data_IF_930988952070
#
_entry.id   IF_930988952070
#
_cell.length_a   1.000
_cell.length_b   1.000
_cell.length_c   1.000
_cell.angle_alpha   90.00
_cell.angle_beta   90.00
_cell.angle_gamma   90.00
#
_symmetry.space_group_name_H-M   'P 1'
#
loop_
_entity.id
_entity.type
_entity.pdbx_description
1 polymer ?
#
# COMPACT_ATOMS: atom_id res chain seq x y z
N UNK A 1 4.90 -1.84 24.00
CA UNK A 1 5.29 -1.02 21.94
C UNK A 1 4.48 -1.64 21.42
N UNK A 2 2.82 -3.13 22.21
CA UNK A 2 2.04 -4.01 21.22
C UNK A 2 0.97 -3.98 20.56
N UNK A 3 0.38 -2.68 21.07
CA UNK A 3 -1.04 -2.58 20.97
C UNK A 3 -0.84 -1.88 19.50
N UNK A 4 -0.15 -1.31 19.15
CA UNK A 4 -0.20 -0.80 17.52
C UNK A 4 -0.03 -1.99 16.48
N UNK A 5 0.91 -3.11 17.05
CA UNK A 5 1.27 -4.30 16.02
C UNK A 5 -0.03 -4.86 15.99
N UNK A 6 -1.03 -4.99 15.84
CA UNK A 6 -2.03 -5.28 15.98
C UNK A 6 -3.13 -4.99 14.87
N UNK A 7 -3.45 -3.90 15.56
CA UNK A 7 -3.93 -2.59 14.29
C UNK A 7 -3.75 -2.42 13.14
N UNK A 8 -2.30 -2.59 12.86
CA UNK A 8 -1.29 -3.06 11.82
C UNK A 8 -0.97 -3.94 11.11
N UNK A 9 -1.09 -4.90 11.71
CA UNK A 9 -1.58 -7.01 11.00
C UNK A 9 -2.69 -6.29 10.37
N UNK A 10 -3.73 -6.13 11.18
CA UNK A 10 -5.66 -6.06 10.60
C UNK A 10 -5.10 -5.17 9.51
N UNK A 11 -4.89 -3.88 9.88
CA UNK A 11 -4.76 -2.97 8.22
C UNK A 11 -4.16 -3.95 6.82
N UNK A 12 -3.14 -4.26 6.99
CA UNK A 12 -2.50 -5.02 5.88
C UNK A 12 -3.13 -6.60 5.60
N UNK A 13 -3.90 -6.93 6.64
CA UNK A 13 -5.08 -8.24 6.06
C UNK A 13 -6.19 -7.26 5.14
N UNK A 14 -6.74 -6.75 5.69
CA UNK A 14 -7.70 -5.32 4.81
C UNK A 14 -7.34 -5.11 3.60
N UNK A 15 -5.53 -4.63 3.51
CA UNK A 15 -5.69 -4.02 2.14
C UNK A 15 -5.31 -5.17 1.64
N UNK A 16 -5.06 -6.53 1.60
CA UNK A 16 -4.67 -7.38 0.73
C UNK A 16 -6.12 -7.80 0.06
N UNK A 17 -7.26 -7.88 0.84
CA UNK A 17 -8.56 -8.17 0.39
C UNK A 17 -9.22 -7.19 -0.41
N UNK A 18 -9.08 -5.62 -0.02
CA UNK A 18 -9.51 -4.95 -1.01
C UNK A 18 -8.33 -4.71 -2.17
N UNK A 19 -7.30 -4.32 -1.77
CA UNK A 19 -6.39 -4.62 -3.45
C UNK A 19 -7.36 -5.64 -4.43
N UNK A 20 -7.78 -6.76 -4.28
CA UNK A 20 -8.36 -7.65 -5.16
C UNK A 20 -9.71 -7.57 -5.50
N UNK A 21 -10.74 -6.54 -3.89
CA UNK A 21 -12.15 -6.95 -4.65
C UNK A 21 -12.73 -5.33 -4.72
N UNK A 22 -11.78 -4.38 -4.36
CA UNK A 22 -12.08 -2.97 -3.98
C UNK A 22 -11.40 -2.38 -4.76
N UNK A 23 -11.39 -0.66 -4.88
CA UNK A 23 -10.80 0.28 -5.09
C UNK A 23 -9.88 1.45 -4.11
N UNK A 24 -8.59 1.09 -4.49
CA UNK A 24 -7.52 1.57 -3.28
C UNK A 24 -6.26 2.71 -4.35
N UNK A 25 -6.47 3.89 -3.79
CA UNK A 25 -5.59 4.96 -4.21
C UNK A 25 -4.10 4.74 -3.89
N UNK A 26 -3.12 4.66 -4.51
CA UNK A 26 -1.96 3.44 -4.21
C UNK A 26 -0.98 4.95 -4.08
N UNK A 27 0.21 5.38 -3.75
CA UNK A 27 0.98 6.02 -3.56
C UNK A 27 0.24 8.28 -2.99
N UNK A 28 1.60 8.46 -2.93
CA UNK A 28 1.15 10.00 -1.87
C UNK A 28 0.10 11.00 -3.10
N UNK A 29 0.19 11.51 -4.32
CA UNK A 29 -0.36 12.01 -5.03
C UNK A 29 -1.88 11.71 -5.38
N UNK A 30 -2.01 10.54 -5.39
CA UNK A 30 -3.34 10.00 -5.42
C UNK A 30 -3.69 9.85 -4.79
N UNK A 31 -3.35 9.71 -3.41
CA UNK A 31 -3.97 9.46 -2.04
C UNK A 31 -4.45 11.11 -1.09
N UNK A 32 -3.40 12.05 -1.58
CA UNK A 32 -3.92 13.35 -1.36
C UNK A 32 -5.05 13.88 -2.12
N UNK A 33 -5.08 13.60 -3.64
CA UNK A 33 -6.44 14.11 -4.47
C UNK A 33 -7.49 13.46 -4.30
N UNK A 34 -7.49 11.77 -3.31
CA UNK A 34 -8.81 11.28 -3.45
C UNK A 34 -9.23 11.82 -1.28
N UNK A 35 -8.23 12.48 -0.40
CA UNK A 35 -8.33 13.33 0.41
C UNK A 35 -9.31 14.59 0.62
N UNK A 36 -8.57 15.06 -0.52
CA UNK A 36 -9.34 16.37 -1.08
C UNK A 36 -10.76 16.50 -1.90
N UNK A 37 -10.82 15.19 -2.54
CA UNK A 37 -12.83 14.72 -3.08
C UNK A 37 -13.38 14.62 -1.99
N UNK A 38 -12.89 13.93 -0.82
CA UNK A 38 -13.43 13.46 0.27
C UNK A 38 -14.44 12.18 0.14
N UNK A 39 -13.62 11.30 -0.98
CA UNK A 39 -13.87 10.00 -1.66
C UNK A 39 -13.43 9.04 -0.70
N UNK A 40 -11.83 9.41 0.01
CA UNK A 40 -11.56 8.52 1.02
C UNK A 40 -12.00 7.76 1.96
N UNK A 41 -12.40 6.72 2.57
CA UNK A 41 -12.87 6.31 3.50
C UNK A 41 -11.90 5.81 5.09
N UNK A 42 -10.89 5.42 4.29
CA UNK A 42 -9.69 5.25 5.27
C UNK A 42 -8.35 5.65 4.77
N UNK A 43 -7.31 5.84 5.70
CA UNK A 43 -5.95 6.79 4.83
C UNK A 43 -5.15 5.65 5.59
N UNK A 44 -3.58 4.74 5.14
CA UNK A 44 -2.62 4.16 5.94
C UNK A 44 -1.26 4.81 5.43
N UNK A 45 -0.47 5.04 5.91
CA UNK A 45 0.65 5.93 6.07
C UNK A 45 1.77 5.09 6.16
N UNK A 46 3.32 5.23 5.91
CA UNK A 46 4.02 4.52 6.39
C UNK A 46 4.93 5.84 7.13
N UNK A 47 5.92 5.52 8.19
CA UNK A 47 6.44 6.00 9.41
C UNK A 47 8.06 6.23 9.04
N UNK A 48 8.19 5.42 7.76
CA UNK A 48 9.88 4.83 7.51
C UNK A 48 9.93 5.62 5.87
N UNK A 49 9.59 6.84 5.86
CA UNK A 49 9.53 7.85 4.94
C UNK A 49 10.15 8.85 4.78
N UNK A 50 11.71 8.32 3.56
CA UNK A 50 12.06 9.69 3.57
C UNK A 50 12.33 9.90 2.09
N UNK A 51 11.70 11.54 1.66
CA UNK A 51 12.35 12.78 3.19
C UNK A 51 10.58 12.54 3.82
N UNK A 52 10.65 13.04 5.38
CA UNK A 52 9.26 13.06 5.71
C UNK A 52 8.47 14.29 5.52
N UNK A 53 8.92 15.27 4.01
CA UNK A 53 7.63 15.93 3.70
C UNK A 53 6.87 15.30 3.06
N UNK A 54 6.73 14.28 2.84
CA UNK A 54 6.01 13.53 1.51
C UNK A 54 4.50 13.38 2.53
N UNK A 55 5.03 12.36 3.92
CA UNK A 55 3.77 12.35 4.68
C UNK A 55 3.52 13.47 5.68
N UNK A 56 4.30 14.83 5.61
CA UNK A 56 3.66 16.02 6.98
C UNK A 56 2.41 16.52 6.07
N UNK A 57 2.24 16.46 5.27
CA UNK A 57 0.78 16.90 4.68
C UNK A 57 -0.63 16.03 4.75
N UNK A 58 -0.12 14.98 4.92
CA UNK A 58 -1.31 13.95 4.73
C UNK A 58 -1.86 13.80 6.22
N UNK A 59 -1.20 13.96 7.62
CA UNK A 59 -1.99 13.80 8.85
C UNK A 59 -2.70 15.23 9.04
N UNK A 60 -2.20 16.32 8.48
CA UNK A 60 -3.28 17.77 9.19
C UNK A 60 -4.43 17.68 7.96
N UNK A 61 -4.14 16.76 6.87
CA UNK A 61 -5.36 16.91 5.51
C UNK A 61 -6.40 15.92 6.24
N UNK A 62 -5.93 14.48 6.86
CA UNK A 62 -6.81 13.65 7.20
C UNK A 62 -7.49 13.83 8.33
N UNK A 63 -7.15 14.91 9.01
CA UNK A 63 -7.44 15.28 10.32
C UNK A 63 -8.36 16.87 9.89
N UNK A 64 -8.44 17.72 9.32
CA UNK A 64 -8.96 18.87 8.94
C UNK A 64 -10.41 18.08 8.20
N UNK A 65 -10.13 17.11 7.35
CA UNK A 65 -11.35 16.21 6.41
C UNK A 65 -12.01 15.23 7.57
N UNK A 66 -11.91 14.78 8.32
CA UNK A 66 -12.02 13.92 9.47
C UNK A 66 -11.84 12.22 9.27
N UNK A 67 -11.12 12.25 8.30
CA UNK A 67 -10.70 10.86 7.74
C UNK A 67 -9.79 9.95 8.98
N UNK A 68 -10.21 8.91 8.85
CA UNK A 68 -8.93 8.08 9.77
C UNK A 68 -8.01 7.38 8.69
N UNK A 69 -7.04 7.49 9.62
CA UNK A 69 -5.80 7.50 9.55
C UNK A 69 -5.13 6.21 10.51
N UNK A 70 -4.12 5.29 9.91
CA UNK A 70 -2.96 4.50 10.54
C UNK A 70 -1.99 4.55 9.52
N UNK A 71 -1.25 5.11 11.06
CA UNK A 71 0.59 4.32 10.86
C UNK A 71 1.11 3.39 10.84
N UNK A 72 1.79 2.71 9.97
CA UNK A 72 2.24 1.54 9.83
C UNK A 72 4.20 1.90 10.06
N UNK A 73 4.85 1.21 10.10
CA UNK A 73 6.36 1.49 10.12
C UNK A 73 6.80 1.27 8.68
N UNK A 74 6.56 0.38 8.30
CA UNK A 74 7.63 -0.18 7.08
C UNK A 74 6.76 0.13 5.58
N UNK A 75 7.33 1.11 4.82
CA UNK A 75 6.43 1.02 3.14
C UNK A 75 6.91 0.31 2.18
N UNK A 76 7.70 -1.22 2.79
CA UNK A 76 7.83 -1.91 2.14
C UNK A 76 6.66 -2.93 2.10
N UNK A 77 6.23 -3.28 3.34
CA UNK A 77 5.45 -4.08 3.28
C UNK A 77 3.71 -3.43 3.10
N UNK A 78 3.64 -2.09 3.73
CA UNK A 78 2.36 -1.29 2.99
C UNK A 78 2.16 -1.75 1.01
N UNK A 79 3.70 -1.69 0.75
CA UNK A 79 3.31 -1.13 -1.03
C UNK A 79 2.87 -2.66 -1.30
N UNK A 80 3.52 -4.27 -0.87
CA UNK A 80 3.44 -5.51 -0.50
C UNK A 80 1.73 -5.88 -0.67
N UNK A 81 1.20 -5.43 0.87
CA UNK A 81 0.00 -5.74 0.73
C UNK A 81 -1.35 -4.99 0.37
N UNK A 82 -0.50 -3.96 -0.39
CA UNK A 82 -1.48 -3.39 -1.72
C UNK A 82 -1.25 -3.70 -3.45
N UNK A 83 -0.47 -4.65 -3.08
CA UNK A 83 -0.46 -5.77 -4.03
C UNK A 83 0.53 -5.01 -5.55
N UNK A 84 1.55 -4.22 -5.18
CA UNK A 84 2.44 -3.51 -5.58
C UNK A 84 4.21 -4.21 -5.19
N UNK A 85 4.97 -4.19 -6.06
CA UNK A 85 5.89 -4.87 -6.10
C UNK A 85 7.41 -3.57 -5.68
N UNK A 86 6.65 -2.00 -5.28
CA UNK A 86 7.57 -1.42 -5.01
C UNK A 86 6.98 -0.78 -3.71
N UNK A 87 7.59 0.09 -2.84
CA UNK A 87 7.80 0.47 -1.58
C UNK A 87 6.62 1.45 -1.79
N UNK A 88 5.83 2.32 -0.60
CA UNK A 88 4.66 2.82 -1.19
C UNK A 88 4.33 3.58 0.13
N UNK A 89 4.81 5.45 0.41
CA UNK A 89 4.35 5.85 1.45
C UNK A 89 2.89 6.11 1.98
N UNK A 90 2.12 5.83 0.98
CA UNK A 90 0.89 6.33 1.39
C UNK A 90 -0.24 5.40 0.86
N UNK A 91 -1.25 4.86 1.32
CA UNK A 91 -2.29 4.31 0.63
C UNK A 91 -3.86 4.84 0.64
N UNK A 92 -4.62 5.38 0.44
CA UNK A 92 -6.06 5.93 0.67
C UNK A 92 -6.97 4.44 0.03
N UNK A 93 -7.70 4.33 0.98
CA UNK A 93 -9.03 3.13 0.51
C UNK A 93 -10.08 4.09 0.38
N UNK A 94 -10.50 3.87 -1.07
CA UNK A 94 -11.72 4.73 -1.55
C UNK A 94 -12.90 3.54 -1.64
N UNK A 95 -12.93 2.53 -2.29
CA UNK A 95 -13.82 1.42 -1.66
C UNK A 95 -12.97 -0.22 -1.33
N UNK A 96 -13.80 -0.43 -0.07
CA UNK A 96 -13.10 -1.64 0.61
C UNK A 96 -13.83 -2.70 0.33
N UNK A 97 -15.16 -3.10 -0.88
CA UNK A 97 -15.35 -4.16 -1.49
C UNK A 97 -15.95 -5.03 -0.52
N UNK A 98 -15.30 -6.22 -0.56
CA UNK A 98 -15.50 -7.25 0.59
C UNK A 98 -15.07 -7.44 2.20
N UNK A 99 -14.16 -6.06 2.27
CA UNK A 99 -13.28 -5.69 3.43
C UNK A 99 -14.10 -4.97 4.45
N UNK A 100 -15.66 -4.43 3.99
CA UNK A 100 -15.92 -3.28 4.67
C UNK A 100 -16.45 -3.70 6.35
N UNK A 101 -16.79 -4.83 6.34
CA UNK A 101 -16.91 -5.04 7.63
C UNK A 101 -15.62 -4.62 9.03
N UNK A 102 -14.76 -5.37 8.31
CA UNK A 102 -13.02 -5.11 8.76
C UNK A 102 -12.15 -3.98 9.09
N UNK A 103 -12.99 -2.85 7.99
CA UNK A 103 -12.82 -1.34 7.68
C UNK A 103 -13.87 -0.49 8.87
N UNK A 104 -15.27 -1.23 9.07
CA UNK A 104 -15.52 -0.95 10.19
C UNK A 104 -15.58 -0.75 11.74
N UNK A 105 -14.42 -2.40 11.62
CA UNK A 105 -14.18 -2.57 13.19
C UNK A 105 -13.12 -2.06 13.38
N UNK A 106 -12.09 -1.95 12.26
CA UNK A 106 -10.78 -1.22 12.78
C UNK A 106 -11.00 0.31 12.69
N UNK A 107 -11.61 1.22 11.97
CA UNK A 107 -12.57 2.26 12.09
C UNK A 107 -12.96 2.39 13.59
N UNK A 108 -13.19 1.73 14.27
CA UNK A 108 -14.24 1.64 15.68
C UNK A 108 -12.99 1.63 16.97
N UNK A 109 -11.80 0.58 16.29
CA UNK A 109 -11.15 0.68 17.30
C UNK A 109 -9.87 1.72 17.23
N UNK A 110 -9.95 2.11 16.69
CA UNK A 110 -9.39 3.60 16.32
C UNK A 110 -10.05 4.95 16.86
N UNK A 111 -11.42 4.69 16.82
CA UNK A 111 -11.99 6.16 17.58
C UNK A 111 -11.68 5.10 18.89
N UNK A 112 -11.65 4.15 19.64
CA UNK A 112 -11.27 4.13 20.98
C UNK A 112 -9.90 4.78 21.61
N UNK A 113 -9.19 4.55 20.17
CA UNK A 113 -8.00 4.70 21.33
C UNK A 113 -7.25 6.63 20.96
N UNK A 114 -7.76 7.45 19.81
CA UNK A 114 -8.00 8.68 19.76
C UNK A 114 -9.34 9.31 20.13
N UNK A 115 -9.33 10.00 20.75
CA UNK A 115 -10.17 10.26 21.33
C UNK A 115 -10.13 11.92 20.37
N UNK A 116 -11.40 11.38 19.24
CA UNK A 116 -11.52 12.51 18.14
C UNK A 116 -12.83 11.97 17.30
N UNK A 117 -13.71 12.29 17.21
CA UNK A 117 -15.20 11.80 16.85
C UNK A 117 -15.25 11.37 15.25
N UNK A 118 -15.75 10.37 15.17
CA UNK A 118 -15.98 9.96 13.21
C UNK A 118 -17.50 10.73 13.14
N UNK A 119 -17.28 11.33 11.66
CA UNK A 119 -18.65 11.79 10.70
C UNK A 119 -18.02 11.12 9.32
N UNK A 120 -19.06 10.58 8.88
CA UNK A 120 -20.49 9.89 8.68
C UNK A 120 -20.54 8.92 7.55
N UNK A 121 -21.63 8.09 7.79
CA UNK A 121 -22.04 7.30 6.67
C UNK A 121 -21.88 7.41 5.34
N UNK A 122 -21.99 6.88 4.28
CA UNK A 122 -21.35 6.76 2.88
C UNK A 122 -22.70 6.90 2.18
N UNK A 123 -22.66 8.14 1.36
CA UNK A 123 -23.12 8.31 -0.41
C UNK A 123 -22.73 7.73 -1.04
N UNK A 124 -23.24 6.46 -1.93
CA UNK A 124 -22.89 6.65 -2.97
C UNK A 124 -24.50 6.87 -4.04
N UNK A 125 -25.00 6.65 -5.03
CA UNK A 125 -24.35 7.25 -6.45
C UNK A 125 -24.38 7.89 -7.10
N UNK A 126 -23.14 8.19 -8.33
CA UNK A 126 -23.92 8.39 -9.66
C UNK A 126 -22.56 8.45 -10.61
N UNK A 127 -22.86 7.22 -11.47
CA UNK A 127 -22.11 6.52 -12.35
C UNK A 127 -22.68 7.98 -13.64
N UNK A 128 -21.20 8.24 -14.91
CA UNK A 128 -21.37 8.40 -15.94
C UNK A 128 -19.75 8.01 -16.63
N UNK A 129 -19.96 7.22 -17.88
CA UNK A 129 -18.63 6.60 -19.00
C UNK A 129 -18.25 7.88 -19.98
N UNK A 130 -16.69 7.00 -19.85
CA UNK A 130 -16.52 7.48 -21.29
C UNK A 130 -14.50 7.23 -20.50
N UNK A 131 -13.91 5.69 -21.45
CA UNK A 131 -13.80 5.04 -22.36
C UNK A 131 -12.86 6.27 -23.42
N UNK A 132 -11.67 5.98 -23.42
CA UNK A 132 -10.51 4.94 -24.68
C UNK A 132 -9.45 4.48 -23.64
N UNK A 133 -9.11 3.36 -24.76
CA UNK A 133 -8.08 2.29 -24.48
C UNK A 133 -6.58 3.11 -25.88
N UNK A 134 -5.52 2.59 -25.51
CA UNK A 134 -4.36 2.15 -25.49
C UNK A 134 -3.39 2.68 -25.94
N UNK A 135 -1.71 2.68 -24.39
CA UNK A 135 -0.27 2.55 -25.36
C UNK A 135 0.67 1.68 -24.38
N UNK A 136 0.66 0.82 -24.78
CA UNK A 136 1.64 0.07 -24.73
C UNK A 136 3.09 0.68 -25.57
N UNK A 137 4.00 0.04 -25.30
CA UNK A 137 5.10 -0.83 -24.14
C UNK A 137 6.52 -0.07 -23.78
N UNK A 138 6.98 -0.53 -22.68
CA UNK A 138 8.54 -0.39 -22.97
C UNK A 138 8.75 -1.16 -21.64
N UNK A 139 8.99 -2.98 -21.75
CA UNK A 139 9.86 -3.48 -21.74
C UNK A 139 11.10 -3.42 -22.84
N UNK A 140 12.06 -3.56 -22.70
CA UNK A 140 13.15 -5.03 -21.68
C UNK A 140 14.79 -5.08 -21.05
N UNK A 141 15.11 -5.39 -20.13
CA UNK A 141 15.75 -6.36 -20.28
C UNK A 141 16.30 -6.77 -19.05
N UNK A 142 15.96 -8.39 -19.28
CA UNK A 142 16.60 -9.33 -18.23
C UNK A 142 17.95 -9.29 -17.97
N UNK A 143 18.78 -9.57 -16.50
CA UNK A 143 19.36 -10.81 -17.00
C UNK A 143 19.87 -11.17 -15.01
N UNK A 144 19.87 -12.38 -15.15
CA UNK A 144 19.51 -13.48 -13.90
C UNK A 144 21.49 -13.47 -13.34
N UNK A 145 20.91 -13.86 -11.88
CA UNK A 145 21.96 -14.86 -11.71
C UNK A 145 21.87 -15.56 -10.39
N UNK A 146 21.07 -16.45 -10.28
CA UNK A 146 21.67 -17.75 -9.63
C UNK A 146 22.92 -18.07 -9.69
N UNK A 147 23.69 -18.30 -8.78
CA UNK A 147 24.77 -19.39 -8.41
C UNK A 147 24.96 -19.96 -7.30
N UNK A 148 24.85 -21.36 -7.03
CA UNK A 148 25.42 -22.22 -6.10
C UNK A 148 25.89 -23.06 -7.08
N UNK A 149 27.48 -23.41 -6.82
CA UNK A 149 27.97 -24.27 -7.00
C UNK A 149 28.22 -25.71 -6.27
N UNK A 150 27.98 -26.99 -6.34
CA UNK A 150 28.74 -27.85 -5.85
C UNK A 150 29.38 -29.02 -6.91
N UNK A 151 30.58 -29.05 -6.76
CA UNK A 151 31.44 -30.28 -7.78
C UNK A 151 30.55 -31.63 -7.44
N UNK A 152 31.53 -32.32 -8.34
CA UNK A 152 33.16 -32.26 -8.96
C UNK A 152 33.09 -33.03 -10.14
N UNK A 153 34.41 -33.10 -10.54
CA UNK A 153 35.29 -34.08 -11.32
C UNK A 153 34.98 -33.92 -13.15
N UNK A 154 36.99 -33.48 -13.31
CA UNK A 154 37.16 -34.22 -14.84
C UNK A 154 38.81 -34.55 -14.18
N UNK A 155 39.37 -35.33 -14.60
CA UNK A 155 40.85 -35.45 -14.60
C UNK A 155 41.46 -35.42 -15.96
N UNK A 156 42.45 -35.27 -15.72
CA UNK A 156 44.08 -35.84 -17.11
C UNK A 156 43.67 -35.01 -18.73
N UNK A 157 45.25 -34.52 -18.97
CA UNK A 157 46.38 -34.78 -18.79
C UNK A 157 47.15 -33.83 -20.43
N UNK A 158 48.03 -33.66 -20.05
CA UNK A 158 49.36 -33.13 -21.22
C UNK A 158 49.04 -31.90 -22.28
N UNK A 159 49.52 -31.14 -22.94
CA UNK A 159 51.19 -31.61 -23.31
C UNK A 159 51.73 -29.58 -23.30
N UNK A 160 53.06 -29.70 -23.19
CA UNK A 160 54.08 -28.91 -24.28
C UNK A 160 53.76 -27.19 -24.11
N UNK A 161 54.66 -26.38 -23.95
CA UNK A 161 55.99 -26.61 -24.23
C UNK A 161 56.17 -24.86 -23.58
N UNK A 162 57.29 -24.31 -22.83
CA UNK A 162 58.51 -24.09 -23.15
C UNK A 162 59.44 -23.43 -21.97
#
# INVERSE_FOLDING_TARGET
MTENQELVNKAYSLLNIVSETGKLRKGTNESTKAIERKQTKLVIFAEDVSPPEVVAHITPLCKEREIPCIGVPFRAELGKAAGLNVPTACVAIVDAGEGKKQLTDLVSELSKAGSKKPAKEPEAPAEEKAEEKPAEPEAPAEEKAEEKPAEPEAPTEEEKSE
#
